data_IF_885163743279
#
_entry.id   IF_885163743279
#
_cell.length_a   1.000
_cell.length_b   1.000
_cell.length_c   1.000
_cell.angle_alpha   90.00
_cell.angle_beta   90.00
_cell.angle_gamma   90.00
#
_symmetry.space_group_name_H-M   'P 1'
#
loop_
_entity.id
_entity.type
_entity.pdbx_description
1 polymer ?
#
# COMPACT_ATOMS: atom_id res chain seq x y z
N UNK A 1 -28.05 -16.52 2.57
CA UNK A 1 -27.91 -17.69 1.22
C UNK A 1 -26.40 -17.64 0.86
N UNK A 2 -25.91 -18.70 1.19
CA UNK A 2 -24.60 -18.53 0.65
C UNK A 2 -23.79 -18.14 -0.64
N UNK A 3 -22.62 -17.54 -0.47
CA UNK A 3 -22.33 -16.74 -2.00
C UNK A 3 -21.79 -17.86 -2.65
N UNK A 4 -21.69 -19.37 -2.03
CA UNK A 4 -21.02 -19.96 -3.32
C UNK A 4 -21.90 -21.60 -2.79
N UNK A 5 -22.62 -21.38 -2.24
CA UNK A 5 -23.71 -22.64 -1.99
C UNK A 5 -24.41 -22.72 -3.16
N UNK A 6 -23.64 -23.43 -4.67
CA UNK A 6 -24.52 -23.85 -5.50
C UNK A 6 -23.91 -25.30 -5.40
N UNK A 7 -25.35 -26.10 -5.26
CA UNK A 7 -25.16 -27.38 -5.47
C UNK A 7 -24.47 -28.01 -6.56
N UNK A 8 -23.65 -27.73 -7.28
CA UNK A 8 -23.00 -27.93 -8.94
C UNK A 8 -21.26 -27.84 -8.29
N UNK A 9 -20.66 -28.80 -9.04
CA UNK A 9 -18.70 -29.24 -8.89
C UNK A 9 -18.35 -28.29 -9.38
N UNK A 10 -18.64 -27.13 -9.63
CA UNK A 10 -18.48 -25.94 -10.46
C UNK A 10 -17.99 -24.93 -10.05
N UNK A 11 -16.60 -24.63 -10.34
CA UNK A 11 -15.71 -23.03 -9.58
C UNK A 11 -16.49 -21.62 -10.23
N UNK A 12 -16.64 -20.77 -8.89
CA UNK A 12 -17.62 -19.31 -9.62
C UNK A 12 -16.37 -18.77 -10.66
N UNK A 13 -15.13 -19.45 -10.65
CA UNK A 13 -13.71 -18.51 -11.63
C UNK A 13 -13.11 -19.67 -12.19
N UNK A 14 -12.78 -19.02 -13.25
CA UNK A 14 -11.73 -20.05 -14.39
C UNK A 14 -10.59 -18.99 -14.43
N UNK A 15 -9.30 -19.82 -14.66
CA UNK A 15 -8.10 -19.45 -14.72
C UNK A 15 -8.02 -18.53 -15.75
N UNK A 16 -7.15 -17.40 -15.86
CA UNK A 16 -6.67 -16.17 -17.53
C UNK A 16 -5.48 -17.08 -17.73
N UNK A 17 -4.88 -16.10 -18.73
CA UNK A 17 -3.33 -17.13 -19.25
C UNK A 17 -2.24 -16.67 -18.58
N UNK A 18 -2.65 -15.48 -17.44
CA UNK A 18 -1.38 -15.54 -16.35
C UNK A 18 -1.68 -16.25 -14.89
N UNK A 19 -3.21 -17.06 -15.45
CA UNK A 19 -3.19 -18.39 -14.01
C UNK A 19 -4.10 -17.33 -12.87
N UNK A 20 -4.60 -15.94 -13.18
CA UNK A 20 -5.56 -15.23 -12.32
C UNK A 20 -6.94 -15.69 -12.28
N UNK A 21 -7.15 -15.95 -11.28
CA UNK A 21 -8.65 -16.04 -11.05
C UNK A 21 -9.71 -15.11 -12.04
N UNK A 22 -10.50 -15.35 -12.31
CA UNK A 22 -11.44 -14.19 -13.09
C UNK A 22 -13.02 -15.11 -13.42
N UNK A 23 -14.37 -14.46 -13.09
CA UNK A 23 -15.51 -14.75 -12.35
C UNK A 23 -15.64 -15.80 -13.74
N UNK A 24 -16.77 -16.74 -14.01
CA UNK A 24 -16.98 -17.24 -15.30
C UNK A 24 -18.21 -16.60 -15.48
N UNK A 25 -18.66 -15.71 -14.29
CA UNK A 25 -20.10 -15.09 -14.95
C UNK A 25 -20.02 -13.79 -13.93
N UNK A 26 -20.01 -12.91 -14.37
CA UNK A 26 -19.60 -11.85 -13.15
C UNK A 26 -20.83 -10.98 -12.76
N UNK A 27 -21.97 -11.35 -13.61
CA UNK A 27 -23.70 -10.85 -13.64
C UNK A 27 -24.36 -11.33 -12.60
N UNK A 28 -23.91 -12.61 -12.67
CA UNK A 28 -24.06 -13.36 -11.66
C UNK A 28 -23.50 -13.74 -9.87
N UNK A 29 -22.51 -13.25 -10.13
CA UNK A 29 -21.90 -13.33 -9.35
C UNK A 29 -21.60 -11.81 -8.60
N UNK A 30 -22.42 -10.80 -9.36
CA UNK A 30 -22.62 -9.45 -8.73
C UNK A 30 -23.82 -9.65 -7.64
N UNK A 31 -25.03 -10.24 -8.50
CA UNK A 31 -26.50 -9.91 -7.63
C UNK A 31 -26.28 -11.15 -6.81
N UNK A 32 -25.34 -12.14 -6.60
CA UNK A 32 -25.06 -12.65 -5.23
C UNK A 32 -24.44 -12.11 -4.59
N UNK A 33 -23.23 -10.89 -4.61
CA UNK A 33 -22.98 -10.58 -3.58
C UNK A 33 -24.09 -9.47 -3.28
N UNK A 34 -24.99 -8.87 -3.99
CA UNK A 34 -25.78 -7.46 -3.85
C UNK A 34 -26.60 -8.17 -2.60
N UNK A 35 -26.74 -9.44 -2.40
CA UNK A 35 -27.87 -10.62 -1.31
C UNK A 35 -27.30 -10.69 -0.46
N UNK A 36 -25.89 -10.81 -0.28
CA UNK A 36 -24.91 -11.59 0.70
C UNK A 36 -24.74 -10.50 1.90
N UNK A 37 -25.22 -11.21 2.96
CA UNK A 37 -25.27 -10.61 4.64
C UNK A 37 -24.36 -11.45 5.69
N UNK A 38 -23.06 -12.26 5.10
CA UNK A 38 -22.71 -13.11 6.13
C UNK A 38 -22.32 -12.13 7.69
N UNK A 39 -22.49 -13.20 8.89
CA UNK A 39 -21.87 -12.46 9.69
C UNK A 39 -21.12 -13.54 10.16
N UNK A 40 -20.69 -14.47 9.66
CA UNK A 40 -19.74 -15.81 10.29
C UNK A 40 -18.85 -15.59 9.56
N UNK A 41 -17.47 -16.44 9.93
CA UNK A 41 -16.19 -16.57 9.24
C UNK A 41 -16.14 -16.94 8.13
N UNK A 42 -16.50 -18.50 7.84
CA UNK A 42 -16.79 -18.79 6.09
C UNK A 42 -17.73 -18.19 5.21
N UNK A 43 -18.45 -17.34 5.48
CA UNK A 43 -19.51 -16.69 4.82
C UNK A 43 -18.63 -15.17 4.60
N UNK A 44 -18.03 -14.14 5.26
CA UNK A 44 -16.84 -13.39 5.19
C UNK A 44 -16.16 -13.48 4.65
N UNK A 45 -15.72 -14.79 4.63
CA UNK A 45 -14.05 -15.16 3.84
C UNK A 45 -14.82 -15.44 2.19
N UNK A 46 -16.08 -15.63 1.83
CA UNK A 46 -16.50 -16.21 0.55
C UNK A 46 -16.66 -15.22 -0.37
N UNK A 47 -17.44 -14.34 0.60
CA UNK A 47 -17.72 -12.97 0.07
C UNK A 47 -16.60 -11.83 -0.50
N UNK A 48 -15.60 -12.02 0.72
CA UNK A 48 -14.32 -11.16 0.15
C UNK A 48 -13.85 -12.06 -0.95
N UNK A 49 -13.70 -13.15 -1.29
CA UNK A 49 -13.40 -13.66 -2.63
C UNK A 49 -13.85 -13.46 -3.63
N UNK A 50 -15.60 -13.52 -3.38
CA UNK A 50 -16.16 -12.96 -4.43
C UNK A 50 -15.67 -11.56 -4.99
N UNK A 51 -16.14 -10.34 -3.99
CA UNK A 51 -15.73 -9.33 -4.29
C UNK A 51 -14.31 -8.98 -5.05
N UNK A 52 -13.58 -9.69 -5.00
CA UNK A 52 -12.33 -9.69 -4.95
C UNK A 52 -12.41 -9.84 -6.61
N UNK A 53 -12.59 -10.77 -7.11
CA UNK A 53 -13.00 -11.19 -8.72
C UNK A 53 -14.01 -10.32 -8.93
N UNK A 54 -14.53 -9.59 -8.68
CA UNK A 54 -15.70 -8.92 -9.09
C UNK A 54 -14.37 -7.35 -9.39
N UNK A 55 -13.74 -7.11 -9.17
CA UNK A 55 -12.11 -6.06 -8.55
C UNK A 55 -12.53 -4.85 -7.53
N UNK A 56 -13.97 -5.65 -6.61
CA UNK A 56 -14.13 -4.33 -5.58
C UNK A 56 -13.02 -4.82 -4.63
N UNK A 57 -12.08 -4.18 -4.83
CA UNK A 57 -11.19 -4.67 -3.56
C UNK A 57 -10.97 -3.99 -2.48
N UNK A 58 -11.62 -2.95 -2.16
CA UNK A 58 -11.77 -2.58 -0.81
C UNK A 58 -12.74 -3.09 0.13
N UNK A 59 -14.00 -3.35 -0.52
CA UNK A 59 -14.96 -4.07 0.41
C UNK A 59 -14.30 -5.74 0.37
N UNK A 60 -14.00 -6.39 -0.39
CA UNK A 60 -13.14 -7.65 -0.52
C UNK A 60 -12.18 -7.73 0.85
N UNK A 61 -11.18 -6.35 1.40
CA UNK A 61 -10.77 -6.21 2.20
C UNK A 61 -11.19 -5.67 3.52
N UNK A 62 -12.22 -5.08 3.49
CA UNK A 62 -13.28 -5.15 4.69
C UNK A 62 -14.21 -6.53 5.21
N UNK A 63 -14.09 -7.22 4.16
CA UNK A 63 -15.06 -8.18 4.59
C UNK A 63 -13.70 -9.19 5.11
N UNK A 64 -13.28 -9.58 4.94
CA UNK A 64 -12.01 -10.40 4.97
C UNK A 64 -10.96 -9.57 6.10
N UNK A 65 -11.15 -8.23 6.89
CA UNK A 65 -10.66 -8.08 7.96
C UNK A 65 -11.88 -8.68 8.62
N UNK A 66 -13.01 -8.41 8.86
CA UNK A 66 -14.31 -9.04 9.42
C UNK A 66 -13.80 -10.41 10.01
N UNK A 67 -13.19 -11.25 8.66
CA UNK A 67 -13.15 -12.27 9.02
C UNK A 67 -11.81 -13.41 9.79
N UNK A 68 -10.54 -12.29 9.75
CA UNK A 68 -9.58 -12.16 10.84
C UNK A 68 -9.92 -12.05 12.17
N UNK A 69 -10.77 -11.25 12.36
CA UNK A 69 -11.29 -10.68 13.36
C UNK A 69 -12.09 -11.74 14.25
N UNK A 70 -12.91 -12.43 13.45
CA UNK A 70 -13.53 -13.93 13.63
C UNK A 70 -12.80 -14.88 13.85
N UNK A 71 -11.50 -15.07 13.67
CA UNK A 71 -10.43 -16.17 13.34
C UNK A 71 -9.94 -16.66 14.64
N UNK A 72 -10.73 -17.63 15.33
CA UNK A 72 -10.61 -18.64 16.48
C UNK A 72 -9.56 -19.41 16.42
N UNK A 73 -8.56 -19.97 15.09
CA UNK A 73 -7.53 -20.84 15.20
C UNK A 73 -6.15 -20.26 14.14
N UNK A 74 -5.10 -20.36 14.46
CA UNK A 74 -4.28 -19.87 13.19
C UNK A 74 -4.04 -20.81 12.01
N UNK A 75 -4.93 -21.59 11.91
CA UNK A 75 -5.09 -22.29 10.73
C UNK A 75 -6.35 -20.95 9.92
N UNK A 76 -7.18 -21.05 10.42
CA UNK A 76 -8.22 -20.30 10.36
C UNK A 76 -7.77 -18.73 9.74
N UNK A 77 -6.42 -17.93 10.50
CA UNK A 77 -5.70 -16.44 10.26
C UNK A 77 -5.14 -16.91 8.89
N UNK A 78 -4.12 -17.84 8.79
CA UNK A 78 -3.44 -18.37 7.82
C UNK A 78 -4.05 -18.00 6.44
N UNK A 79 -5.54 -19.35 6.23
CA UNK A 79 -5.96 -18.97 5.21
C UNK A 79 -6.64 -17.07 4.81
N UNK A 80 -7.13 -16.60 5.57
CA UNK A 80 -7.47 -15.17 5.81
C UNK A 80 -6.08 -14.31 5.20
N UNK A 81 -4.78 -14.48 5.93
CA UNK A 81 -4.17 -13.92 5.54
C UNK A 81 -3.53 -14.53 3.71
N UNK A 82 -3.56 -15.53 3.33
CA UNK A 82 -3.70 -15.89 1.33
C UNK A 82 -4.58 -15.41 1.13
N UNK A 83 -6.10 -15.27 1.22
CA UNK A 83 -6.90 -14.21 0.69
C UNK A 83 -6.61 -13.37 0.91
N UNK A 84 -6.17 -12.17 1.83
CA UNK A 84 -5.84 -10.67 1.60
C UNK A 84 -5.12 -10.59 0.85
N UNK A 85 -3.37 -11.26 0.93
CA UNK A 85 -2.72 -11.11 -0.17
C UNK A 85 -2.89 -11.49 -1.69
N UNK A 86 -3.90 -11.97 -1.66
CA UNK A 86 -4.32 -12.41 -3.30
C UNK A 86 -5.32 -11.22 -3.40
N UNK A 87 -5.80 -10.84 -2.49
CA UNK A 87 -6.65 -9.17 -2.79
C UNK A 87 -5.59 -7.78 -3.11
N UNK A 88 -4.60 -8.06 -2.10
CA UNK A 88 -3.36 -6.76 -2.80
C UNK A 88 -2.61 -7.27 -4.00
N UNK A 89 -2.41 -8.49 -3.83
CA UNK A 89 -1.99 -8.89 -5.47
C UNK A 89 -2.96 -8.58 -6.33
N UNK A 90 -4.09 -8.58 -6.34
CA UNK A 90 -5.00 -8.51 -7.82
C UNK A 90 -5.21 -7.16 -8.01
N UNK A 91 -5.12 -5.92 -7.09
CA UNK A 91 -5.26 -4.50 -6.55
C UNK A 91 -4.10 -3.85 -7.57
N UNK A 92 -2.86 -4.99 -7.11
CA UNK A 92 -1.64 -4.24 -7.87
C UNK A 92 -0.51 -3.79 -6.81
N UNK A 93 -1.03 -4.44 -5.17
CA UNK A 93 0.12 -3.86 -4.18
C UNK A 93 0.86 -5.13 -3.88
N UNK A 94 2.31 -5.69 -4.35
CA UNK A 94 2.54 -6.72 -4.73
C UNK A 94 3.36 -6.36 -3.20
N UNK A 95 3.71 -5.61 -2.29
CA UNK A 95 4.49 -5.49 -1.67
C UNK A 95 3.49 -5.85 -0.34
N UNK A 96 2.62 -5.50 0.08
CA UNK A 96 1.18 -6.04 1.05
C UNK A 96 1.10 -7.12 0.89
N UNK A 97 1.16 -7.45 -0.48
CA UNK A 97 0.39 -9.12 -0.71
C UNK A 97 2.29 -10.07 -0.15
N UNK A 98 3.16 -9.56 -0.06
CA UNK A 98 4.18 -10.35 0.17
C UNK A 98 4.44 -10.56 1.20
N UNK A 99 4.05 -9.21 2.19
CA UNK A 99 3.74 -9.44 3.77
C UNK A 99 3.17 -10.47 4.43
N UNK A 100 1.71 -10.10 3.70
CA UNK A 100 0.78 -11.54 4.10
C UNK A 100 1.32 -12.95 3.77
N UNK A 101 1.66 -12.96 2.30
CA UNK A 101 2.21 -14.30 2.33
C UNK A 101 3.37 -15.32 2.81
N UNK A 102 4.18 -14.29 3.38
CA UNK A 102 5.36 -14.65 3.80
C UNK A 102 4.26 -14.82 5.56
N UNK A 103 3.87 -14.08 6.17
CA UNK A 103 3.23 -14.25 7.34
C UNK A 103 3.09 -15.86 7.44
N UNK A 104 1.50 -15.98 6.40
CA UNK A 104 1.41 -17.12 5.85
C UNK A 104 2.06 -18.19 6.27
N UNK A 105 3.03 -18.44 5.29
CA UNK A 105 3.98 -19.28 5.34
C UNK A 105 4.34 -19.83 6.29
N UNK A 106 4.91 -18.27 7.19
CA UNK A 106 5.70 -18.47 8.51
C UNK A 106 4.61 -19.49 9.44
N UNK A 107 3.60 -19.16 9.51
CA UNK A 107 2.29 -19.72 10.59
C UNK A 107 1.97 -21.15 10.24
N UNK A 108 1.88 -21.47 9.02
CA UNK A 108 1.71 -22.23 8.39
C UNK A 108 2.96 -23.76 8.27
N UNK A 109 4.35 -23.21 8.89
CA UNK A 109 5.06 -24.24 9.24
C UNK A 109 5.04 -24.87 10.65
N UNK A 110 4.48 -24.46 11.29
CA UNK A 110 3.76 -24.73 12.60
C UNK A 110 2.71 -25.64 12.82
N UNK A 111 2.08 -25.49 11.36
CA UNK A 111 0.80 -26.35 11.51
C UNK A 111 0.45 -27.85 10.57
N UNK A 112 0.68 -27.79 9.38
CA UNK A 112 0.57 -29.25 8.59
C UNK A 112 1.22 -28.72 7.34
N UNK A 113 1.42 -29.77 6.63
CA UNK A 113 2.37 -29.74 5.41
C UNK A 113 1.21 -28.95 4.01
N UNK A 114 -0.05 -28.92 4.13
CA UNK A 114 -0.93 -29.12 3.32
C UNK A 114 -1.22 -27.32 3.41
N UNK A 115 -1.23 -26.52 4.38
CA UNK A 115 -0.90 -24.86 4.70
C UNK A 115 0.36 -24.68 3.90
N UNK A 116 1.39 -25.49 4.51
CA UNK A 116 2.73 -24.76 3.82
C UNK A 116 2.79 -24.84 2.48
N UNK A 117 2.36 -25.66 1.47
CA UNK A 117 2.05 -25.80 0.33
C UNK A 117 1.55 -24.85 -0.31
N UNK A 118 0.13 -24.44 0.27
CA UNK A 118 -0.71 -23.14 -0.15
C UNK A 118 0.28 -22.09 -0.24
N UNK A 119 0.80 -21.49 0.88
CA UNK A 119 1.35 -20.50 1.09
C UNK A 119 2.66 -19.79 0.46
N UNK A 120 3.00 -21.35 0.37
CA UNK A 120 4.22 -20.87 -0.71
C UNK A 120 3.89 -21.44 -2.54
N UNK A 121 3.38 -21.59 -2.96
CA UNK A 121 2.59 -21.54 -3.96
C UNK A 121 1.82 -20.28 -4.00
N UNK A 122 1.19 -19.63 -3.51
CA UNK A 122 1.05 -17.95 -3.93
C UNK A 122 2.36 -17.07 -3.46
N UNK A 123 3.06 -17.15 -2.78
CA UNK A 123 4.10 -16.32 -2.65
C UNK A 123 4.93 -16.43 -3.88
N UNK A 124 4.91 -18.40 -4.11
CA UNK A 124 6.21 -18.10 -5.49
C UNK A 124 5.11 -17.33 -6.51
N UNK A 125 4.17 -17.45 -6.73
CA UNK A 125 3.34 -17.18 -8.12
C UNK A 125 3.42 -14.70 -7.74
N UNK A 126 3.54 -14.72 -6.60
CA UNK A 126 3.25 -13.34 -6.70
C UNK A 126 4.95 -12.81 -6.18
N UNK A 127 5.86 -13.42 -6.57
CA UNK A 127 7.31 -13.49 -6.85
C UNK A 127 7.75 -13.25 -8.44
N UNK A 128 6.99 -14.23 -8.41
CA UNK A 128 7.05 -14.58 -10.32
C UNK A 128 6.99 -13.42 -11.01
N UNK A 129 5.21 -12.63 -10.55
CA UNK A 129 4.56 -11.30 -11.31
C UNK A 129 5.62 -10.04 -11.22
N UNK A 130 6.69 -10.15 -9.85
CA UNK A 130 7.46 -9.16 -9.67
C UNK A 130 8.85 -9.29 -10.54
N UNK A 131 8.67 -10.05 -11.20
CA UNK A 131 9.89 -10.58 -11.82
C UNK A 131 11.46 -11.12 -11.27
N UNK A 132 11.10 -12.46 -9.90
CA UNK A 132 11.85 -12.56 -8.93
C UNK A 132 12.02 -13.87 -9.54
N UNK A 133 11.89 -15.11 -10.76
CA UNK A 133 11.59 -15.79 -10.94
C UNK A 133 12.15 -16.98 -10.43
N UNK A 134 13.74 -16.73 -9.48
CA UNK A 134 14.69 -17.70 -8.90
C UNK A 134 14.01 -18.00 -7.60
N UNK A 135 13.66 -16.86 -6.62
CA UNK A 135 12.65 -17.25 -5.52
C UNK A 135 11.24 -17.58 -6.12
N UNK A 136 10.94 -17.43 -6.85
CA UNK A 136 9.56 -17.70 -6.67
C UNK A 136 9.98 -19.81 -7.19
N UNK A 137 10.72 -19.37 -7.73
CA UNK A 137 10.80 -21.64 -8.01
C UNK A 137 11.26 -21.92 -7.15
N UNK A 138 12.07 -21.25 -6.40
CA UNK A 138 12.49 -22.39 -5.07
C UNK A 138 11.27 -22.55 -4.11
N UNK A 139 10.00 -21.37 -4.17
CA UNK A 139 9.05 -21.70 -3.21
C UNK A 139 7.94 -22.50 -4.02
N UNK A 140 7.92 -23.00 -5.10
CA UNK A 140 6.91 -23.54 -6.29
C UNK A 140 7.33 -25.11 -5.63
N UNK A 141 9.14 -25.35 -6.05
CA UNK A 141 9.67 -26.31 -5.47
C UNK A 141 9.09 -27.14 -4.37
N UNK A 142 9.32 -26.19 -3.39
CA UNK A 142 8.74 -26.24 -1.66
C UNK A 142 6.91 -27.13 -2.06
N UNK A 143 6.47 -26.14 -2.79
CA UNK A 143 5.23 -26.63 -2.70
C UNK A 143 4.85 -27.78 -3.52
N UNK A 144 5.32 -27.59 -4.52
CA UNK A 144 5.01 -29.46 -5.49
C UNK A 144 5.38 -30.24 -4.74
N UNK A 145 6.70 -30.30 -3.97
CA UNK A 145 6.94 -31.75 -3.52
C UNK A 145 6.10 -31.89 -2.19
N UNK A 146 5.61 -31.02 -1.81
CA UNK A 146 4.64 -31.74 -0.50
C UNK A 146 2.79 -31.76 -1.20
N UNK A 147 2.45 -31.34 -1.89
CA UNK A 147 1.44 -31.20 -3.08
C UNK A 147 1.68 -33.13 -3.59
N UNK A 148 3.05 -32.98 -4.62
CA UNK A 148 2.83 -34.76 -4.53
C UNK A 148 3.10 -35.85 -3.27
N UNK A 149 3.45 -35.08 -2.46
CA UNK A 149 3.58 -36.40 -1.26
C UNK A 149 1.66 -36.43 -0.70
N UNK A 150 1.07 -35.20 -0.78
CA UNK A 150 -0.14 -35.88 -0.18
C UNK A 150 -1.07 -36.33 -1.53
N UNK A 151 -0.74 -35.88 -2.80
CA UNK A 151 -1.51 -37.03 -3.78
C UNK A 151 -2.24 -36.05 -4.67
N UNK A 152 -2.74 -34.81 -4.30
CA UNK A 152 -3.92 -33.76 -5.18
C UNK A 152 -3.47 -33.43 -6.21
N UNK A 153 -4.35 -34.29 -6.91
CA UNK A 153 -3.55 -34.07 -8.66
C UNK A 153 -3.91 -32.76 -9.12
N UNK A 154 -4.66 -31.80 -8.64
CA UNK A 154 -5.56 -30.74 -8.65
C UNK A 154 -4.29 -29.78 -8.50
N UNK A 155 -4.14 -29.63 -7.02
CA UNK A 155 -2.69 -29.09 -6.54
C UNK A 155 -1.52 -29.08 -7.72
N UNK A 156 -1.16 -30.29 -7.99
CA UNK A 156 0.23 -30.63 -8.29
C UNK A 156 0.17 -30.08 -9.81
N UNK A 157 -1.04 -30.28 -10.47
CA UNK A 157 -0.86 -29.33 -12.34
C UNK A 157 -1.06 -28.40 -12.14
N UNK A 158 -2.08 -27.37 -11.41
CA UNK A 158 -1.81 -26.29 -10.65
C UNK A 158 -0.11 -25.50 -10.62
N UNK A 159 0.50 -26.01 -9.85
CA UNK A 159 1.80 -25.70 -9.48
C UNK A 159 2.79 -26.17 -10.19
N UNK A 160 2.50 -26.96 -11.50
CA UNK A 160 3.51 -27.20 -12.62
C UNK A 160 3.05 -26.03 -13.35
N UNK A 161 2.01 -25.58 -14.11
CA UNK A 161 1.74 -24.90 -14.83
C UNK A 161 2.28 -23.83 -14.21
N UNK A 162 2.25 -23.14 -13.04
CA UNK A 162 2.60 -21.95 -12.60
C UNK A 162 4.66 -22.14 -12.47
N UNK A 163 5.13 -23.16 -12.49
CA UNK A 163 6.95 -23.44 -12.98
C UNK A 163 7.20 -23.26 -14.58
N UNK A 164 6.34 -23.85 -14.79
CA UNK A 164 6.43 -24.08 -16.59
C UNK A 164 6.43 -22.62 -17.32
N UNK A 165 5.73 -22.00 -16.64
CA UNK A 165 5.05 -20.08 -17.30
C UNK A 165 5.69 -19.04 -16.46
N UNK A 166 6.84 -19.41 -15.33
CA UNK A 166 7.39 -18.72 -14.53
C UNK A 166 7.97 -17.15 -15.30
N UNK A 167 8.67 -17.14 -16.21
CA UNK A 167 9.03 -15.76 -16.60
C UNK A 167 7.71 -15.12 -17.37
N UNK A 168 6.42 -15.58 -17.61
CA UNK A 168 5.32 -15.52 -18.35
C UNK A 168 4.24 -14.88 -17.39
N UNK A 169 4.18 -15.38 -16.33
CA UNK A 169 3.77 -14.61 -15.23
C UNK A 169 4.50 -12.81 -15.44
N UNK A 170 5.54 -12.73 -15.38
CA UNK A 170 5.76 -11.30 -14.84
C UNK A 170 4.76 -10.22 -15.68
N UNK A 171 4.37 -9.06 -14.84
CA UNK A 171 3.42 -8.29 -15.30
C UNK A 171 4.33 -7.23 -16.75
N UNK A 172 3.47 -7.67 -17.73
CA UNK A 172 4.46 -6.63 -18.82
C UNK A 172 4.83 -4.83 -18.46
N UNK A 173 5.44 -4.46 -19.08
CA UNK A 173 5.17 -2.91 -19.07
C UNK A 173 4.18 -2.81 -20.60
N UNK A 174 3.20 -1.83 -20.05
CA UNK A 174 2.32 -1.07 -21.51
C UNK A 174 3.74 -0.54 -22.67
N UNK A 175 2.98 -1.01 -23.95
CA UNK A 175 3.83 -0.68 -25.13
C UNK A 175 4.54 0.98 -24.79
N UNK A 176 4.16 1.75 -24.38
CA UNK A 176 4.61 2.98 -24.47
C UNK A 176 5.56 3.16 -23.48
N UNK A 177 6.10 2.73 -21.99
CA UNK A 177 6.60 2.40 -20.91
C UNK A 177 7.82 1.64 -21.67
N UNK A 178 7.38 0.53 -22.10
CA UNK A 178 8.90 -0.18 -23.15
C UNK A 178 9.78 0.11 -24.35
N UNK A 179 8.57 1.29 -24.79
CA UNK A 179 8.86 2.16 -25.48
C UNK A 179 10.08 2.97 -25.48
N UNK A 180 10.19 3.82 -24.57
CA UNK A 180 10.83 4.33 -23.34
C UNK A 180 11.82 3.75 -22.54
N UNK A 181 11.81 2.94 -22.01
CA UNK A 181 12.79 2.12 -20.90
C UNK A 181 13.82 0.73 -22.01
N UNK A 182 13.60 0.45 -23.19
CA UNK A 182 13.61 -0.32 -23.75
C UNK A 182 12.87 -1.93 -23.59
N UNK A 183 13.06 -3.27 -24.03
CA UNK A 183 12.12 -4.35 -23.67
C UNK A 183 12.61 -5.02 -22.41
N UNK A 184 13.88 -4.64 -21.93
CA UNK A 184 14.69 -5.45 -20.59
C UNK A 184 15.30 -4.12 -19.94
N UNK A 185 14.38 -3.52 -18.96
CA UNK A 185 14.52 -2.38 -18.66
C UNK A 185 15.90 -3.00 -17.25
N UNK A 186 16.53 -2.20 -17.58
CA UNK A 186 18.17 -2.56 -16.31
C UNK A 186 17.30 -2.07 -14.86
N UNK A 187 16.93 -2.51 -13.63
CA UNK A 187 16.29 -2.45 -12.58
C UNK A 187 17.59 -2.03 -11.55
N UNK A 188 17.55 -0.69 -11.11
CA UNK A 188 18.66 -0.40 -9.58
C UNK A 188 18.11 -0.78 -8.83
N UNK A 189 19.30 -1.58 -7.80
CA UNK A 189 18.69 -2.09 -6.41
C UNK A 189 18.35 -0.50 -5.56
N UNK A 190 18.28 0.68 -5.90
CA UNK A 190 18.05 1.79 -5.58
C UNK A 190 16.63 1.85 -5.52
N UNK A 191 16.07 2.12 -3.97
CA UNK A 191 15.44 1.89 -3.57
C UNK A 191 14.69 2.93 -2.10
N UNK A 192 14.32 3.95 -2.65
CA UNK A 192 13.98 4.98 -1.62
C UNK A 192 12.43 4.78 -0.91
N UNK A 193 12.08 4.11 -0.23
CA UNK A 193 10.55 3.70 0.37
C UNK A 193 10.60 1.72 0.58
N UNK A 194 9.32 1.28 1.17
CA UNK A 194 9.36 0.06 1.82
C UNK A 194 8.92 -0.42 0.95
N UNK A 195 7.83 -0.15 0.28
CA UNK A 195 6.28 -0.75 -0.55
C UNK A 195 7.07 -1.41 -1.35
N UNK A 196 8.02 -1.80 -2.69
CA UNK A 196 8.50 -2.76 -3.40
C UNK A 196 7.96 -2.27 -4.68
N UNK A 197 7.55 -0.90 -5.29
CA UNK A 197 6.40 -0.67 -5.92
C UNK A 197 7.36 0.69 -6.89
N UNK A 198 8.57 0.82 -6.02
CA UNK A 198 9.45 1.72 -6.84
C UNK A 198 10.94 1.55 -7.52
N UNK A 199 11.27 1.28 -8.59
CA UNK A 199 12.22 1.03 -9.17
C UNK A 199 12.78 1.98 -10.25
N UNK A 200 14.27 2.48 -9.88
CA UNK A 200 14.78 3.54 -10.85
C UNK A 200 15.13 2.30 -12.02
N UNK A 201 15.16 3.03 -13.54
CA UNK A 201 15.90 2.25 -14.36
C UNK A 201 16.02 3.99 -15.53
N UNK A 202 17.85 3.99 -15.17
CA UNK A 202 18.17 4.90 -15.84
C UNK A 202 18.37 6.64 -14.87
N UNK A 203 17.92 7.35 -15.42
CA UNK A 203 17.43 8.49 -14.91
C UNK A 203 15.52 8.74 -14.91
N UNK A 204 15.08 7.62 -14.58
CA UNK A 204 13.69 7.79 -14.47
C UNK A 204 13.02 6.65 -13.38
N UNK A 205 12.17 7.08 -12.79
CA UNK A 205 11.64 6.75 -11.29
C UNK A 205 10.46 5.74 -12.05
N UNK A 206 10.12 4.38 -11.70
CA UNK A 206 9.00 4.21 -11.87
C UNK A 206 8.19 3.26 -10.86
N UNK A 207 6.66 3.32 -10.88
CA UNK A 207 5.74 2.77 -10.16
C UNK A 207 4.60 2.51 -10.65
N UNK A 208 4.35 1.11 -9.76
CA UNK A 208 2.96 0.43 -10.70
C UNK A 208 2.31 0.38 -10.04
N UNK A 209 0.87 0.58 -9.85
CA UNK A 209 -0.42 0.10 -9.27
C UNK A 209 -1.43 0.86 -9.28
N UNK A 210 -2.34 1.05 -8.41
CA UNK A 210 -3.46 1.89 -7.60
C UNK A 210 -2.57 3.18 -6.95
N UNK A 211 -2.01 3.11 -6.37
CA UNK A 211 -0.80 4.08 -6.29
C UNK A 211 -0.70 4.95 -6.94
N UNK A 212 0.59 4.59 -7.60
CA UNK A 212 0.72 5.24 -8.53
C UNK A 212 -0.29 6.06 -9.77
N UNK A 213 -1.35 5.45 -10.06
CA UNK A 213 -2.80 6.04 -10.66
C UNK A 213 -3.14 7.19 -9.48
N UNK A 214 -3.44 6.87 -8.57
CA UNK A 214 -3.66 7.64 -7.88
C UNK A 214 -2.62 8.99 -7.42
N UNK A 215 -0.95 8.96 -7.21
CA UNK A 215 0.06 9.53 -7.78
C UNK A 215 -0.18 10.60 -8.82
N UNK A 216 -0.49 9.95 -9.94
CA UNK A 216 -0.81 10.50 -11.51
C UNK A 216 -1.57 11.59 -11.53
N UNK A 217 -2.48 11.45 -11.40
CA UNK A 217 -3.95 12.18 -10.61
C UNK A 217 -3.82 13.55 -9.64
N UNK A 218 -2.85 13.43 -8.67
CA UNK A 218 -2.48 13.74 -7.55
C UNK A 218 -1.32 15.15 -8.21
N UNK A 219 -0.07 14.40 -8.87
CA UNK A 219 0.61 15.47 -8.89
C UNK A 219 0.28 16.04 -10.67
N UNK A 220 -0.75 15.50 -11.28
CA UNK A 220 -1.25 16.49 -12.37
C UNK A 220 -1.88 17.84 -11.96
N UNK A 221 -2.83 17.73 -10.94
CA UNK A 221 -4.01 18.47 -10.29
C UNK A 221 -2.69 19.49 -9.36
N UNK A 222 -1.62 18.84 -8.28
CA UNK A 222 -0.61 20.02 -8.46
C UNK A 222 -0.24 20.69 -9.11
N UNK A 223 0.67 20.39 -10.35
CA UNK A 223 1.19 21.08 -11.21
C UNK A 223 0.26 21.86 -12.04
N UNK A 224 -1.34 21.36 -12.43
CA UNK A 224 -2.22 22.71 -12.55
C UNK A 224 -2.65 23.96 -11.92
N UNK A 225 -1.81 23.52 -10.42
CA UNK A 225 -2.51 24.70 -9.59
C UNK A 225 -1.10 25.27 -9.09
N UNK A 226 -0.38 24.77 -9.83
CA UNK A 226 1.07 25.78 -10.06
C UNK A 226 2.20 25.61 -8.39
N UNK A 227 1.63 24.41 -7.98
CA UNK A 227 2.84 23.65 -7.05
C UNK A 227 3.97 22.90 -8.16
N UNK A 228 5.23 22.88 -7.35
CA UNK A 228 6.47 22.28 -8.27
C UNK A 228 6.24 20.86 -7.72
N UNK A 229 6.36 20.09 -8.78
CA UNK A 229 6.32 18.57 -8.87
C UNK A 229 6.89 17.91 -9.86
N UNK A 230 7.70 16.66 -9.63
CA UNK A 230 8.55 16.02 -11.01
C UNK A 230 7.64 16.04 -11.78
N UNK A 231 8.23 16.13 -13.35
CA UNK A 231 8.08 15.42 -14.68
C UNK A 231 7.44 14.63 -15.04
N UNK A 232 6.45 13.88 -15.24
CA UNK A 232 5.67 12.95 -15.30
C UNK A 232 6.12 12.79 -16.92
N UNK A 233 7.12 11.57 -17.16
CA UNK A 233 7.42 11.38 -18.78
C UNK A 233 6.62 10.16 -19.57
N UNK A 234 6.08 9.55 -18.85
CA UNK A 234 4.95 8.68 -19.21
C UNK A 234 4.01 7.99 -18.26
N UNK A 235 2.73 7.90 -18.73
CA UNK A 235 1.70 7.17 -18.02
C UNK A 235 0.60 6.54 -18.51
N UNK A 236 0.89 5.09 -18.65
CA UNK A 236 0.42 4.42 -19.31
C UNK A 236 -0.08 3.32 -18.52
N UNK A 237 -2.06 2.53 -18.60
CA UNK A 237 -2.32 1.66 -17.74
C UNK A 237 -2.31 1.86 -15.78
N UNK A 238 -1.44 1.66 -15.60
CA UNK A 238 -1.10 1.34 -14.00
C UNK A 238 0.44 1.89 -13.65
N UNK A 239 1.40 2.16 -14.66
CA UNK A 239 2.51 2.41 -14.47
C UNK A 239 2.51 4.13 -15.23
N UNK A 240 3.02 4.60 -13.91
CA UNK A 240 3.77 6.30 -13.86
C UNK A 240 5.05 5.88 -13.76
N UNK A 241 5.74 6.80 -14.74
CA UNK A 241 7.50 7.12 -15.30
C UNK A 241 7.47 8.97 -14.68
N UNK A 242 8.40 8.75 -13.72
CA UNK A 242 8.81 10.54 -13.48
C UNK A 242 10.31 10.32 -14.02
N UNK A 243 10.57 11.35 -14.20
CA UNK A 243 12.22 12.05 -14.33
C UNK A 243 12.47 12.21 -12.78
N UNK A 244 14.07 11.69 -13.32
CA UNK A 244 14.81 11.98 -11.64
C UNK A 244 14.81 14.01 -11.70
N UNK A 245 14.15 13.96 -10.44
CA UNK A 245 14.06 15.76 -9.95
C UNK A 245 15.01 16.04 -8.85
N UNK A 246 16.39 15.69 -8.90
CA UNK A 246 17.54 15.40 -8.23
C UNK A 246 17.26 15.31 -6.60
N UNK A 247 17.91 16.22 -5.44
CA UNK A 247 18.09 15.21 -4.19
C UNK A 247 17.14 16.33 -3.27
N UNK A 248 17.03 15.46 -2.24
CA UNK A 248 16.40 15.38 -1.00
C UNK A 248 16.73 16.45 -0.02
N UNK A 249 15.94 17.55 0.55
CA UNK A 249 16.41 18.13 1.11
C UNK A 249 17.46 17.68 2.81
N UNK A 250 17.16 16.54 3.17
CA UNK A 250 17.71 15.48 3.76
C UNK A 250 19.04 15.61 3.87
N UNK A 251 20.06 16.15 3.25
CA UNK A 251 21.43 16.00 2.59
C UNK A 251 21.89 17.47 3.01
N UNK A 252 21.46 18.43 3.35
CA UNK A 252 21.57 19.62 3.33
C UNK A 252 22.62 20.19 4.45
N UNK A 253 23.45 20.86 4.45
CA UNK A 253 24.15 21.60 5.40
C UNK A 253 23.49 22.69 6.71
N UNK A 254 22.65 23.80 5.37
CA UNK A 254 21.98 24.99 6.40
C UNK A 254 20.51 24.20 6.87
N UNK A 255 20.53 24.28 8.18
CA UNK A 255 19.53 23.51 8.53
C UNK A 255 18.53 24.60 8.53
N UNK A 256 18.79 26.12 8.80
CA UNK A 256 17.35 27.28 8.83
C UNK A 256 17.03 27.50 7.45
N UNK A 257 17.69 27.63 6.20
CA UNK A 257 16.90 27.53 4.95
C UNK A 257 16.31 25.99 4.66
N UNK A 258 16.99 24.71 5.17
CA UNK A 258 16.15 23.63 5.08
C UNK A 258 14.63 23.46 5.60
N UNK A 259 14.53 24.12 6.89
CA UNK A 259 13.48 24.94 7.42
C UNK A 259 12.32 25.64 6.76
N UNK A 260 13.25 27.01 6.29
CA UNK A 260 12.30 28.14 5.83
C UNK A 260 11.54 27.36 4.50
N UNK A 261 12.71 26.46 3.69
CA UNK A 261 12.18 26.17 2.20
C UNK A 261 11.24 25.51 2.83
N UNK A 262 10.90 24.21 3.32
CA UNK A 262 9.36 23.38 3.60
C UNK A 262 8.50 23.81 4.60
N UNK A 263 8.39 25.04 5.04
CA UNK A 263 7.60 26.33 5.45
C UNK A 263 7.29 26.73 4.32
N UNK A 264 7.74 27.19 3.21
CA UNK A 264 7.47 28.08 2.21
C UNK A 264 6.20 26.84 1.45
N UNK A 265 7.01 25.97 0.83
CA UNK A 265 5.95 24.76 0.33
C UNK A 265 5.22 24.41 0.50
N UNK A 266 5.22 23.68 2.26
CA UNK A 266 3.69 23.84 2.96
C UNK A 266 2.93 24.65 2.92
N UNK A 267 2.80 25.72 3.20
CA UNK A 267 2.64 27.21 2.77
C UNK A 267 1.44 27.15 1.41
N UNK A 268 2.21 26.96 0.39
CA UNK A 268 1.81 27.16 -0.66
C UNK A 268 1.26 26.03 -0.99
N UNK A 269 1.29 24.83 -0.64
CA UNK A 269 0.31 23.79 -0.78
C UNK A 269 -1.22 23.90 -0.14
N UNK A 270 -1.30 24.38 1.30
CA UNK A 270 -2.10 24.51 2.17
C UNK A 270 -2.92 26.01 2.00
N UNK A 271 -2.16 27.00 1.31
CA UNK A 271 -3.15 27.93 0.24
C UNK A 271 -3.59 27.37 -1.09
N UNK A 272 -3.97 26.66 -1.28
CA UNK A 272 -4.10 26.02 -2.23
C UNK A 272 -5.93 25.94 -2.36
N UNK A 273 -6.87 26.68 -3.01
CA UNK A 273 -8.33 26.12 -2.32
C UNK A 273 -9.42 24.87 -2.67
N UNK A 274 -9.58 24.73 -1.06
CA UNK A 274 -9.73 23.14 -1.06
C UNK A 274 -11.16 22.64 -1.78
N UNK A 275 -11.89 23.88 -2.22
CA UNK A 275 -12.98 23.98 -3.13
C UNK A 275 -12.73 23.06 -4.70
N UNK A 276 -11.44 23.18 -4.70
CA UNK A 276 -10.94 22.67 -6.05
C UNK A 276 -10.33 21.28 -6.01
N UNK A 277 -10.09 20.81 -4.46
CA UNK A 277 -9.46 19.46 -4.63
C UNK A 277 -10.50 18.45 -4.68
N UNK A 278 -9.96 17.55 -6.42
CA UNK A 278 -11.25 16.22 -6.43
C UNK A 278 -10.70 15.23 -5.49
N UNK A 279 -9.93 15.07 -4.66
CA UNK A 279 -9.73 14.23 -4.18
C UNK A 279 -10.08 14.13 -2.31
N UNK A 280 -10.53 12.58 -2.54
CA UNK A 280 -11.06 11.90 -1.05
C UNK A 280 -9.86 12.21 -0.10
N UNK A 281 -10.12 12.53 1.24
CA UNK A 281 -9.33 12.83 2.58
C UNK A 281 -10.19 12.54 3.48
N UNK A 282 -9.66 13.10 4.51
CA UNK A 282 -9.98 13.56 6.26
C UNK A 282 -9.64 12.37 7.26
N UNK A 283 -9.95 12.35 8.64
CA UNK A 283 -9.67 12.05 9.25
C UNK A 283 -10.41 10.84 9.51
N UNK A 284 -11.00 10.57 9.21
CA UNK A 284 -11.76 8.84 9.35
C UNK A 284 -11.25 7.91 8.34
N UNK A 285 -11.51 8.70 6.90
CA UNK A 285 -10.40 7.76 6.02
C UNK A 285 -9.17 7.02 6.17
N UNK A 286 -8.43 8.37 6.57
CA UNK A 286 -6.89 7.89 7.39
C UNK A 286 -7.08 6.82 8.64
N UNK A 287 -8.03 7.00 9.53
CA UNK A 287 -8.07 6.43 10.62
C UNK A 287 -8.49 4.81 10.29
N UNK A 288 -9.32 4.66 9.49
CA UNK A 288 -9.73 3.40 9.17
C UNK A 288 -8.71 2.50 8.11
N UNK A 289 -7.88 3.35 7.35
CA UNK A 289 -6.45 2.94 7.08
C UNK A 289 -5.45 2.20 8.20
N UNK A 290 -5.44 3.76 8.98
CA UNK A 290 -4.72 2.79 10.19
C UNK A 290 -5.08 1.80 11.02
N UNK A 291 -6.38 1.94 10.65
CA UNK A 291 -7.00 0.26 11.70
C UNK A 291 -6.72 -0.65 10.86
N UNK A 292 -7.02 -0.81 9.37
CA UNK A 292 -6.34 -2.14 8.73
C UNK A 292 -4.76 -2.32 9.09
N UNK A 293 -3.89 -1.19 8.88
CA UNK A 293 -2.61 -1.66 9.09
C UNK A 293 -2.29 -2.64 10.28
N UNK A 294 -3.04 -2.01 11.17
CA UNK A 294 -2.86 -2.65 12.68
C UNK A 294 -3.21 -4.06 12.24
N UNK A 295 -4.57 -4.45 11.83
CA UNK A 295 -5.46 -5.71 11.59
C UNK A 295 -4.36 -6.40 10.95
N UNK A 296 -3.74 -5.94 10.45
CA UNK A 296 -3.34 -6.87 8.91
C UNK A 296 -1.93 -7.02 9.70
N UNK A 297 -1.51 -6.37 10.36
CA UNK A 297 0.10 -6.47 10.66
C UNK A 297 1.09 -5.74 9.70
N UNK A 298 0.83 -4.89 9.03
CA UNK A 298 1.66 -3.86 7.94
C UNK A 298 2.36 -2.80 8.86
N UNK A 299 1.83 -2.65 10.26
CA UNK A 299 2.84 -1.23 11.12
C UNK A 299 4.01 -1.89 11.69
N UNK A 300 5.32 -1.08 10.67
CA UNK A 300 6.46 -1.36 11.24
C UNK A 300 7.09 -1.22 12.69
N UNK A 301 6.74 -1.72 13.65
CA UNK A 301 6.83 -1.40 15.10
C UNK A 301 8.45 -0.92 15.63
N UNK A 302 9.20 -1.41 14.57
CA UNK A 302 10.85 -0.74 14.76
C UNK A 302 11.45 0.17 14.41
N UNK A 303 10.22 1.13 13.26
CA UNK A 303 10.29 2.34 13.00
C UNK A 303 9.57 3.46 13.91
N UNK A 304 9.48 3.06 15.16
CA UNK A 304 8.44 3.99 15.69
C UNK A 304 9.28 4.95 16.40
N UNK A 305 9.33 5.94 16.44
CA UNK A 305 9.39 7.62 17.37
C UNK A 305 9.93 6.69 18.76
N UNK A 306 11.43 7.81 19.04
CA UNK A 306 11.60 7.22 20.37
C UNK A 306 10.94 7.14 21.64
N UNK A 307 10.00 7.43 21.60
CA UNK A 307 8.87 8.38 22.60
C UNK A 307 7.73 7.31 22.67
N UNK A 308 7.23 6.46 21.39
CA UNK A 308 6.26 5.21 20.88
C UNK A 308 7.05 4.02 21.09
N UNK A 309 8.19 3.71 20.81
CA UNK A 309 8.86 2.37 21.24
C UNK A 309 8.19 1.32 22.30
N UNK A 310 7.52 1.60 23.31
CA UNK A 310 6.90 0.63 24.30
C UNK A 310 5.54 0.55 23.76
N UNK A 311 4.95 1.24 22.34
CA UNK A 311 3.62 1.28 22.64
C UNK A 311 3.32 -0.18 21.41
N UNK A 312 2.41 -1.01 21.55
CA UNK A 312 1.55 -1.67 20.86
C UNK A 312 0.74 -0.66 19.01
N UNK A 313 0.89 -0.98 18.11
CA UNK A 313 -0.06 -0.69 17.29
C UNK A 313 -1.62 -0.42 17.71
N UNK A 314 -2.10 -1.71 18.78
CA UNK A 314 -3.24 -1.55 18.90
C UNK A 314 -3.40 -0.48 20.13
N UNK A 315 -2.67 -0.45 20.72
CA UNK A 315 -2.79 0.74 21.79
C UNK A 315 -2.57 2.23 21.51
N UNK A 316 -1.93 2.35 20.57
CA UNK A 316 -1.93 3.64 19.53
C UNK A 316 -3.28 4.13 18.67
N UNK A 317 -4.03 2.86 17.58
CA UNK A 317 -5.33 3.06 17.94
C UNK A 317 -6.62 3.47 18.76
N UNK A 318 -5.97 2.69 20.35
CA UNK A 318 -7.15 2.98 20.76
C UNK A 318 -6.58 4.76 21.40
N UNK A 319 -5.07 5.26 21.39
CA UNK A 319 -5.06 6.29 22.03
C UNK A 319 -5.85 7.52 20.93
N UNK A 320 -5.35 7.47 19.58
CA UNK A 320 -5.77 8.02 18.61
C UNK A 320 -7.52 8.25 19.06
N UNK A 321 -8.14 7.10 18.94
CA UNK A 321 -9.83 7.06 18.95
C UNK A 321 -9.99 7.99 20.20
N UNK A 322 -9.43 7.47 21.37
CA UNK A 322 -9.60 8.08 22.78
C UNK A 322 -9.19 10.16 22.76
N UNK A 323 -8.36 10.61 22.32
CA UNK A 323 -7.63 11.82 21.82
C UNK A 323 -7.99 12.34 20.47
N UNK A 324 -8.89 12.09 19.89
CA UNK A 324 -9.77 12.06 18.30
C UNK A 324 -9.62 13.84 18.53
N UNK A 325 -9.21 14.63 17.50
CA UNK A 325 -9.05 16.46 17.71
C UNK A 325 -10.86 16.57 17.71
N UNK A 326 -11.20 17.55 18.25
CA UNK A 326 -12.77 17.94 18.44
C UNK A 326 -13.18 18.84 16.99
N UNK A 327 -12.35 19.30 16.71
CA UNK A 327 -12.33 20.33 15.42
C UNK A 327 -11.16 20.06 14.20
N UNK A 328 -11.67 20.66 13.11
CA UNK A 328 -10.61 20.32 12.06
C UNK A 328 -10.29 21.43 11.51
N UNK A 329 -8.95 21.75 10.60
CA UNK A 329 -8.47 23.17 10.48
C UNK A 329 -8.41 22.83 8.68
N UNK A 330 -9.40 22.30 8.38
CA UNK A 330 -9.24 21.54 6.82
C UNK A 330 -8.65 22.54 5.66
N UNK A 331 -7.30 21.78 5.45
CA UNK A 331 -6.48 22.80 4.19
C UNK A 331 -6.34 21.00 3.02
N UNK A 332 -5.80 21.47 2.08
CA UNK A 332 -5.48 20.32 1.33
C UNK A 332 -3.40 20.01 1.58
N UNK A 333 -3.82 19.07 2.06
CA UNK A 333 -2.51 18.09 3.05
C UNK A 333 -1.92 17.31 1.95
N UNK A 334 -0.53 17.49 1.82
CA UNK A 334 0.43 16.33 1.20
C UNK A 334 0.05 14.68 1.75
N UNK A 335 -0.17 14.50 3.02
CA UNK A 335 -0.14 13.64 3.72
C UNK A 335 0.63 12.24 4.48
N UNK A 336 2.01 12.81 4.06
CA UNK A 336 3.11 12.51 3.99
C UNK A 336 4.62 13.53 3.80
N UNK A 337 4.06 14.58 4.90
CA UNK A 337 5.13 15.60 4.14
C UNK A 337 6.25 16.11 5.46
N UNK A 338 7.67 14.63 4.82
CA UNK A 338 8.67 14.75 5.28
C UNK A 338 9.65 15.44 5.02
N UNK A 339 10.53 15.35 5.51
CA UNK A 339 11.93 15.35 4.85
C UNK A 339 12.61 14.78 3.70
N UNK A 340 12.18 13.97 3.45
CA UNK A 340 12.58 12.95 2.31
C UNK A 340 11.58 13.66 1.18
N UNK A 341 10.28 13.82 1.41
CA UNK A 341 9.25 13.73 -0.12
C UNK A 341 9.07 15.56 -0.54
N UNK A 342 10.34 16.39 0.34
CA UNK A 342 10.74 17.92 -0.49
C UNK A 342 12.24 17.83 -0.69
N UNK A 343 12.27 18.30 -2.35
CA UNK A 343 13.28 17.87 -2.85
C UNK A 343 13.68 19.66 -2.67
N UNK A 344 14.94 20.18 -3.40
CA UNK A 344 15.73 20.90 -3.83
C UNK A 344 14.28 21.88 -4.84
N UNK A 345 14.21 23.19 -4.21
CA UNK A 345 13.51 24.01 -4.71
C UNK A 345 12.09 24.38 -4.58
N UNK A 346 11.98 23.01 -3.44
CA UNK A 346 10.16 22.92 -2.71
C UNK A 346 9.30 22.05 -3.67
N UNK A 347 10.17 21.23 -4.30
CA UNK A 347 9.29 20.37 -5.15
C UNK A 347 9.30 19.11 -4.34
N UNK A 348 7.55 18.91 -4.21
CA UNK A 348 6.84 17.72 -3.61
C UNK A 348 6.83 16.42 -4.62
N UNK A 349 7.21 15.30 -3.77
CA UNK A 349 7.20 13.70 -4.13
C UNK A 349 5.91 13.06 -3.21
N UNK A 350 6.04 11.91 -3.35
CA UNK A 350 5.18 10.70 -2.97
C UNK A 350 3.69 11.31 -2.66
N UNK A 351 2.97 11.86 -3.74
CA UNK A 351 2.10 12.85 -3.38
C UNK A 351 0.47 12.00 -3.51
N UNK A 352 1.14 10.76 -3.26
CA UNK A 352 -0.28 9.50 -3.53
C UNK A 352 -1.19 9.49 -2.56
N UNK A 353 -0.96 10.02 -1.16
CA UNK A 353 -1.85 10.39 0.02
C UNK A 353 -2.44 11.99 0.37
N UNK A 354 -1.94 12.94 -0.88
CA UNK A 354 -2.53 14.04 -1.18
C UNK A 354 -4.05 14.14 -1.00
N UNK A 355 -5.05 15.15 -0.44
CA UNK A 355 -6.19 15.04 0.14
C UNK A 355 -6.95 16.27 0.93
N UNK A 356 -7.47 16.67 1.14
CA UNK A 356 -8.54 17.22 2.16
C UNK A 356 -7.94 16.51 3.39
N UNK A 357 -7.24 17.19 4.27
CA UNK A 357 -7.31 16.91 5.82
C UNK A 357 -6.66 18.40 6.70
N UNK A 358 -6.77 18.11 8.17
CA UNK A 358 -6.08 19.10 9.03
C UNK A 358 -4.71 19.27 8.53
N UNK A 359 -4.60 20.64 8.52
CA UNK A 359 -3.22 20.78 8.66
C UNK A 359 -2.09 20.54 9.36
N UNK A 360 -2.55 20.22 10.55
CA UNK A 360 -1.76 19.27 11.69
C UNK A 360 -0.94 18.48 11.40
N UNK A 361 -1.44 17.84 10.18
CA UNK A 361 -1.12 16.34 9.28
C UNK A 361 0.18 16.91 8.57
N UNK A 362 0.07 17.64 7.74
CA UNK A 362 1.45 17.65 7.39
C UNK A 362 2.56 18.58 8.75
N UNK A 363 1.91 19.34 9.21
CA UNK A 363 3.32 19.72 10.47
C UNK A 363 3.80 18.98 11.56
N UNK A 364 2.57 18.25 11.90
CA UNK A 364 3.92 16.79 12.57
C UNK A 364 4.91 16.56 12.05
N UNK A 365 4.64 15.93 11.23
CA UNK A 365 6.14 15.38 10.13
C UNK A 365 6.85 16.38 10.17
N UNK A 366 6.62 17.40 9.18
CA UNK A 366 7.64 18.16 9.42
C UNK A 366 8.36 18.46 10.53
N UNK A 367 7.56 18.89 11.78
CA UNK A 367 7.85 19.15 12.81
C UNK A 367 9.55 18.10 13.32
N UNK A 368 8.83 16.92 12.89
CA UNK A 368 9.39 15.67 13.77
C UNK A 368 10.49 15.91 13.28
N UNK A 369 10.71 15.72 11.73
CA UNK A 369 12.14 15.54 10.91
C UNK A 369 12.77 16.90 11.01
N UNK A 370 12.49 17.78 11.07
CA UNK A 370 13.15 19.13 10.95
C UNK A 370 13.86 18.69 12.48
N UNK A 371 13.20 18.71 13.63
CA UNK A 371 13.31 18.56 15.00
C UNK A 371 14.42 17.15 15.22
N UNK A 372 14.98 16.28 14.71
CA UNK A 372 15.67 14.93 14.13
C UNK A 372 16.66 15.56 13.77
N UNK A 373 16.53 15.79 12.29
CA UNK A 373 17.60 15.86 11.21
C UNK A 373 18.47 17.24 11.71
N UNK A 374 18.00 18.20 12.19
CA UNK A 374 18.27 20.06 11.78
C UNK A 374 18.38 20.66 13.28
N UNK A 375 17.53 20.15 14.33
CA UNK A 375 17.14 20.95 15.92
C UNK A 375 16.58 22.07 15.25
N UNK A 376 16.06 22.44 16.61
CA UNK A 376 15.27 23.47 16.44
C UNK A 376 15.08 24.70 15.84
N UNK A 377 16.39 25.31 15.27
CA UNK A 377 16.73 26.24 14.28
C UNK A 377 16.15 26.14 13.09
N UNK A 378 16.05 24.70 12.41
CA UNK A 378 15.23 24.38 11.21
C UNK A 378 13.85 24.54 11.68
N UNK A 379 13.32 24.24 12.58
CA UNK A 379 12.06 24.44 13.26
C UNK A 379 10.96 25.88 13.06
N UNK A 380 12.35 26.72 13.82
CA UNK A 380 11.92 28.11 14.45
C UNK A 380 11.53 28.84 12.45
N UNK A 381 12.55 28.31 11.81
CA UNK A 381 12.96 28.90 10.57
C UNK A 381 11.42 28.33 9.55
N UNK A 382 11.25 27.24 9.86
CA UNK A 382 9.68 26.38 9.31
C UNK A 382 8.31 26.88 9.75
N UNK A 383 8.60 27.63 10.98
CA UNK A 383 7.41 28.22 11.28
C UNK A 383 7.19 29.67 11.04
N UNK A 384 8.38 30.09 10.91
CA UNK A 384 8.39 31.46 10.63
C UNK A 384 7.46 31.94 9.35
N UNK A 385 8.54 30.99 8.44
CA UNK A 385 8.43 30.81 6.86
C UNK A 385 6.64 30.20 6.22
N UNK A 386 6.40 29.20 7.17
CA UNK A 386 5.03 29.19 7.22
C UNK A 386 3.82 29.93 7.38
N UNK A 387 4.19 30.67 8.33
CA UNK A 387 3.68 31.66 9.21
C UNK A 387 2.48 31.55 10.11
N UNK A 388 2.86 30.49 10.93
CA UNK A 388 2.25 29.72 12.30
C UNK A 388 3.14 30.64 13.66
N UNK A 389 2.79 31.15 14.16
CA UNK A 389 3.49 31.63 15.79
C UNK A 389 3.12 30.64 16.78
N UNK A 390 1.88 30.10 16.77
CA UNK A 390 1.90 29.84 18.21
C UNK A 390 1.27 28.11 17.53
N UNK A 391 1.42 26.70 17.19
CA UNK A 391 1.37 25.56 16.80
C UNK A 391 0.32 25.00 17.85
N UNK A 392 -1.05 24.43 17.95
CA UNK A 392 -1.56 23.71 18.85
C UNK A 392 -0.67 22.49 19.23
N UNK A 393 0.04 22.20 20.29
CA UNK A 393 0.98 20.80 20.49
C UNK A 393 -0.22 19.86 20.58
N UNK A 394 -1.13 19.66 21.03
CA UNK A 394 -2.11 18.43 21.63
C UNK A 394 -2.54 17.89 19.25
N UNK A 395 -2.88 18.42 18.34
CA UNK A 395 -2.94 18.39 17.13
C UNK A 395 -1.42 17.80 16.66
N UNK A 396 -0.68 18.61 17.09
CA UNK A 396 1.22 17.67 16.53
C UNK A 396 1.43 16.45 17.33
N UNK A 397 1.36 16.35 18.15
CA UNK A 397 1.73 15.05 18.97
C UNK A 397 -0.07 13.71 18.61
N UNK A 398 -0.89 14.75 18.28
CA UNK A 398 -2.11 13.50 17.35
C UNK A 398 -1.61 13.11 16.54
N UNK A 399 -1.21 13.59 15.24
CA UNK A 399 -0.67 13.47 14.07
C UNK A 399 0.60 12.49 14.22
N UNK A 400 1.95 13.01 14.77
CA UNK A 400 2.87 12.26 14.98
C UNK A 400 2.75 11.07 15.33
N UNK A 401 1.29 10.89 16.76
CA UNK A 401 0.95 9.42 16.68
C UNK A 401 0.39 8.88 15.47
N UNK A 402 -0.52 9.42 14.79
CA UNK A 402 -1.28 8.63 13.75
C UNK A 402 0.05 8.37 12.69
N UNK A 403 1.04 8.71 12.32
CA UNK A 403 2.25 8.43 11.42
C UNK A 403 2.73 7.10 11.80
N UNK A 404 2.98 6.52 12.75
CA UNK A 404 3.40 5.41 13.97
C UNK A 404 2.96 4.40 13.20
N UNK A 405 1.43 4.52 12.51
CA UNK A 405 0.53 3.39 12.36
C UNK A 405 0.43 3.06 10.67
N UNK A 406 1.53 3.78 9.90
CA UNK A 406 1.79 4.00 8.60
C UNK A 406 3.28 3.38 8.11
#
# INVERSE_FOLDING_TARGET
>A
MAVTAQKSDTRPYRFDERLRMIPVDAETLSARVALADPHDFPGLRRLGIALMLLGRYDEALDRLDQALELADSERRRVTVWINLGDVYRYQGEPGHAEILYRRALHASRALDPELVSFAAHHLGKSLAEQHRPLEARELLTEAMRLRVADGDSELIESTRAAMDHLDELALPLPPVIEELLGPVPQWSDEHEGCDGNLVRSGGYWIKRGPRAVAEHARLTWLRDNGIAVPDVVAFAEDVLVLADAGESLAGRADAAEVGAQMGRALRALHELPLSNCPFDGGLDNVLALAHRHVVEGFVDVTDFDDDHRDLSPAAILERLRERRPATEDLVVTHGDFTLGNVLTGGLLIDVAALGPGDRYHDLALAERDLAGDFGGAAVTAFYAAYGLTEPDRAKLDYYRLLDELF
#
